data_IF_626790684690
#
_entry.id   IF_626790684690
#
_cell.length_a   1.000
_cell.length_b   1.000
_cell.length_c   1.000
_cell.angle_alpha   90.00
_cell.angle_beta   90.00
_cell.angle_gamma   90.00
#
_symmetry.space_group_name_H-M   'P 1'
#
loop_
_entity.id
_entity.type
_entity.pdbx_description
1 polymer ?
#
# COMPACT_ATOMS: atom_id res chain seq x y z
N UNK A 1 -31.22 5.65 5.17
CA UNK A 1 -30.27 5.68 6.01
C UNK A 1 -29.76 7.18 6.13
N UNK A 2 -29.61 7.73 4.85
CA UNK A 2 -28.74 9.39 4.43
C UNK A 2 -29.76 10.31 4.66
N UNK A 3 -31.01 9.96 4.30
CA UNK A 3 -32.37 10.66 4.74
C UNK A 3 -32.41 10.57 6.11
N UNK A 4 -32.44 10.06 7.01
CA UNK A 4 -32.68 9.60 8.04
C UNK A 4 -31.42 9.94 9.29
N UNK A 5 -30.27 10.48 8.63
CA UNK A 5 -29.07 10.69 9.41
C UNK A 5 -29.12 11.84 8.88
N UNK A 6 -29.43 12.42 8.02
CA UNK A 6 -29.14 13.51 7.03
C UNK A 6 -27.77 14.06 6.64
N UNK A 7 -27.07 13.03 6.00
CA UNK A 7 -26.08 12.84 5.77
C UNK A 7 -25.86 12.13 4.55
N UNK A 8 -25.39 12.53 3.45
CA UNK A 8 -24.81 12.73 2.24
C UNK A 8 -23.65 11.58 2.26
N UNK A 9 -23.84 10.37 1.97
CA UNK A 9 -22.34 9.46 1.61
C UNK A 9 -22.16 8.74 3.10
N UNK A 10 -22.72 7.71 3.46
CA UNK A 10 -22.43 7.01 4.66
C UNK A 10 -21.84 5.29 4.07
N UNK A 11 -20.42 5.38 5.26
CA UNK A 11 -19.82 3.91 5.18
C UNK A 11 -20.60 3.37 6.03
N UNK A 12 -21.22 1.91 5.72
CA UNK A 12 -22.16 1.11 6.21
C UNK A 12 -21.23 -0.27 6.50
N UNK A 13 -21.21 -0.36 7.73
CA UNK A 13 -21.13 -2.43 7.80
C UNK A 13 -22.40 -2.91 8.07
N UNK A 14 -22.54 -3.99 7.42
CA UNK A 14 -23.73 -5.03 7.93
C UNK A 14 -23.35 -6.34 8.00
N UNK A 15 -24.35 -7.18 8.24
CA UNK A 15 -24.67 -8.49 8.16
C UNK A 15 -25.63 -9.23 7.59
N UNK A 16 -26.04 -9.82 6.30
CA UNK A 16 -26.72 -10.84 5.78
C UNK A 16 -26.96 -12.22 6.65
N UNK A 17 -28.16 -12.39 7.45
CA UNK A 17 -28.28 -14.07 7.83
C UNK A 17 -28.58 -14.98 6.89
N UNK A 18 -28.67 -16.06 7.07
CA UNK A 18 -29.00 -17.33 6.10
C UNK A 18 -30.98 -17.03 5.87
N UNK A 19 -30.89 -16.28 6.50
CA UNK A 19 -32.74 -16.09 6.28
C UNK A 19 -33.18 -14.42 5.46
N UNK A 20 -31.62 -13.97 5.29
CA UNK A 20 -31.86 -13.08 4.34
C UNK A 20 -32.33 -11.43 5.11
N UNK A 21 -32.27 -11.69 6.51
CA UNK A 21 -32.19 -10.39 7.60
C UNK A 21 -31.12 -9.66 7.61
N UNK A 22 -31.35 -8.48 7.26
CA UNK A 22 -30.29 -7.61 7.23
C UNK A 22 -29.76 -7.10 8.67
N UNK A 23 -29.37 -6.96 9.32
CA UNK A 23 -28.36 -6.47 10.54
C UNK A 23 -27.53 -5.71 10.24
N UNK A 24 -27.64 -3.91 10.73
CA UNK A 24 -26.11 -3.09 10.46
C UNK A 24 -25.90 -3.15 11.66
N UNK A 25 -24.77 -3.18 11.37
CA UNK A 25 -23.77 -3.28 12.73
C UNK A 25 -22.52 -1.62 12.57
N UNK A 26 -22.58 -1.28 11.65
CA UNK A 26 -21.77 0.23 11.84
C UNK A 26 -22.41 1.58 10.44
N UNK A 27 -22.55 2.72 11.06
CA UNK A 27 -22.78 3.32 10.19
C UNK A 27 -21.91 4.43 10.57
N UNK A 28 -20.99 5.42 9.72
CA UNK A 28 -20.42 6.53 9.45
C UNK A 28 -20.21 7.56 8.83
N UNK A 29 -20.82 8.83 8.71
CA UNK A 29 -20.23 9.54 7.73
C UNK A 29 -19.01 9.52 6.97
N UNK A 30 -19.21 9.45 5.28
CA UNK A 30 -17.94 9.65 4.72
C UNK A 30 -17.45 11.16 4.57
N UNK A 31 -16.26 11.22 4.92
CA UNK A 31 -15.47 12.43 5.38
C UNK A 31 -15.01 13.07 3.53
N UNK A 32 -16.42 13.84 3.22
CA UNK A 32 -15.93 14.07 1.60
C UNK A 32 -14.99 15.32 1.59
N UNK A 33 -14.24 15.69 1.27
CA UNK A 33 -12.75 15.97 0.99
C UNK A 33 -13.20 17.49 0.70
N UNK A 34 -13.20 18.32 1.39
CA UNK A 34 -13.28 20.30 1.36
C UNK A 34 -13.57 20.89 -0.09
N UNK A 35 -14.18 21.42 -0.88
CA UNK A 35 -14.32 21.80 -2.10
C UNK A 35 -12.97 23.21 -1.65
N UNK A 36 -11.77 22.49 -2.42
CA UNK A 36 -10.83 24.06 -2.54
C UNK A 36 -11.05 25.05 -3.67
N UNK A 37 -11.18 26.18 -2.57
CA UNK A 37 -10.77 27.93 -3.67
C UNK A 37 -9.66 27.18 -4.44
N UNK A 38 -9.73 28.26 -5.27
CA UNK A 38 -8.56 28.65 -6.74
C UNK A 38 -7.32 28.58 -6.22
N UNK A 39 -7.25 29.75 -4.93
CA UNK A 39 -6.23 29.92 -4.55
C UNK A 39 -5.21 28.76 -3.92
N UNK A 40 -6.19 28.25 -3.03
CA UNK A 40 -5.45 26.60 -2.77
C UNK A 40 -5.44 25.67 -3.78
N UNK A 41 -5.94 25.85 -4.50
CA UNK A 41 -5.56 25.00 -5.76
C UNK A 41 -3.91 25.23 -6.13
N UNK A 42 -3.49 26.16 -6.60
CA UNK A 42 -2.99 26.73 -6.94
C UNK A 42 -1.52 26.82 -5.81
N UNK A 43 -1.71 27.09 -4.95
CA UNK A 43 -0.72 26.44 -3.63
C UNK A 43 -0.48 25.17 -3.42
N UNK A 44 -1.63 24.42 -3.31
CA UNK A 44 -1.57 22.70 -3.48
C UNK A 44 -0.75 22.39 -4.42
N UNK A 45 -1.06 22.83 -5.96
CA UNK A 45 0.06 22.27 -7.53
C UNK A 45 1.38 23.04 -7.01
N UNK A 46 1.91 24.01 -6.65
CA UNK A 46 2.91 24.54 -6.22
C UNK A 46 3.87 23.92 -5.14
N UNK A 47 3.31 22.68 -4.05
CA UNK A 47 3.61 21.79 -3.61
C UNK A 47 3.85 20.98 -3.85
N UNK A 48 3.14 20.01 -4.37
CA UNK A 48 3.17 19.26 -5.47
C UNK A 48 4.13 18.87 -6.29
N UNK A 49 4.56 20.39 -7.48
CA UNK A 49 5.43 20.19 -8.09
C UNK A 49 6.90 20.03 -7.39
N UNK A 50 7.07 20.82 -6.70
CA UNK A 50 8.21 21.17 -5.45
C UNK A 50 8.60 19.58 -4.79
N UNK A 51 7.65 18.89 -4.09
CA UNK A 51 7.48 17.22 -4.52
C UNK A 51 8.06 16.50 -4.57
N UNK A 52 7.69 16.55 -6.18
CA UNK A 52 7.76 15.80 -7.34
C UNK A 52 9.53 15.69 -7.76
N UNK A 53 10.18 17.44 -7.44
CA UNK A 53 11.18 16.89 -7.73
C UNK A 53 12.12 16.63 -6.72
N UNK A 54 11.90 16.98 -5.31
CA UNK A 54 12.71 16.30 -4.17
C UNK A 54 12.72 15.04 -4.31
N UNK A 55 11.33 14.13 -4.62
CA UNK A 55 11.48 12.80 -4.59
C UNK A 55 12.22 12.44 -6.00
N UNK A 56 12.31 12.94 -7.16
CA UNK A 56 12.35 12.74 -8.27
C UNK A 56 14.15 12.59 -7.66
N UNK A 57 14.60 13.39 -7.54
CA UNK A 57 15.92 13.69 -7.00
C UNK A 57 16.00 12.53 -6.14
N UNK A 58 15.43 11.97 -4.80
CA UNK A 58 16.19 11.46 -3.82
C UNK A 58 15.68 10.10 -3.89
N UNK A 59 14.81 9.45 -4.99
CA UNK A 59 14.93 8.36 -5.53
C UNK A 59 15.64 8.20 -6.99
N UNK A 60 16.18 8.87 -7.62
CA UNK A 60 17.42 8.59 -8.52
C UNK A 60 18.28 7.51 -8.27
N UNK A 61 18.75 6.91 -7.03
CA UNK A 61 19.97 6.68 -6.55
C UNK A 61 19.38 5.14 -6.28
N UNK A 62 19.62 4.26 -7.45
CA UNK A 62 19.11 3.15 -7.31
C UNK A 62 19.87 2.01 -5.91
N UNK A 63 18.87 1.79 -5.36
CA UNK A 63 19.60 0.33 -4.20
C UNK A 63 19.62 -0.56 -5.22
N UNK A 64 21.25 -1.42 -4.96
CA UNK A 64 20.81 -2.92 -5.90
C UNK A 64 20.79 -3.79 -5.97
N UNK A 65 20.17 -3.63 -4.16
CA UNK A 65 19.58 -4.96 -3.85
C UNK A 65 17.91 -4.70 -4.25
N UNK A 66 17.41 -3.95 -4.59
CA UNK A 66 16.26 -3.97 -4.70
C UNK A 66 15.39 -3.92 -6.39
N UNK A 67 15.06 -4.99 -6.21
CA UNK A 67 14.68 -5.72 -7.92
C UNK A 67 13.75 -4.98 -8.74
N UNK A 68 13.35 -4.58 -9.60
CA UNK A 68 12.42 -4.01 -10.47
C UNK A 68 12.94 -2.32 -11.28
N UNK A 69 12.63 -1.95 -11.99
CA UNK A 69 12.69 -0.94 -12.71
C UNK A 69 12.32 0.21 -12.56
N UNK A 70 11.36 0.67 -12.04
CA UNK A 70 10.00 1.64 -11.52
C UNK A 70 10.19 1.43 -10.11
N UNK A 71 9.71 2.94 -9.32
CA UNK A 71 8.71 2.37 -7.78
C UNK A 71 7.36 3.16 -8.07
N UNK A 72 6.50 2.72 -7.47
CA UNK A 72 5.43 3.29 -7.13
C UNK A 72 5.40 3.61 -5.43
N UNK A 73 4.76 4.58 -5.21
CA UNK A 73 4.25 4.73 -3.86
C UNK A 73 2.79 4.94 -3.80
N UNK A 74 2.48 4.10 -2.38
CA UNK A 74 0.56 3.99 -2.02
C UNK A 74 0.83 3.91 -0.95
N UNK A 75 -0.70 4.67 -0.29
CA UNK A 75 -1.10 4.41 0.37
C UNK A 75 -1.47 3.50 1.34
N UNK A 76 -2.34 2.97 0.65
CA UNK A 76 -3.45 1.89 1.22
C UNK A 76 -2.21 0.04 1.19
N UNK A 77 -1.32 -0.23 0.22
CA UNK A 77 -0.70 -1.30 -0.23
C UNK A 77 0.07 -1.76 0.99
N UNK A 78 0.39 -2.85 1.33
CA UNK A 78 0.79 -3.55 2.10
C UNK A 78 1.09 -3.06 3.52
N UNK A 79 1.05 -3.08 4.62
CA UNK A 79 0.54 -2.71 6.54
C UNK A 79 -0.17 -1.38 6.65
N UNK A 80 -0.67 -0.86 5.42
CA UNK A 80 -1.79 0.18 5.13
C UNK A 80 -1.67 1.00 6.19
N UNK A 81 -0.75 2.11 6.51
CA UNK A 81 -0.64 3.08 7.36
C UNK A 81 -1.38 3.95 7.27
N UNK A 82 -2.17 4.37 6.43
CA UNK A 82 -3.27 5.55 6.17
C UNK A 82 -4.58 4.24 7.05
N UNK A 83 -4.79 3.70 7.13
CA UNK A 83 -5.54 2.87 8.03
C UNK A 83 -5.61 3.04 9.12
N UNK A 84 -3.93 2.67 9.97
CA UNK A 84 -3.81 2.87 11.16
C UNK A 84 -3.43 3.81 11.97
N UNK A 85 -2.96 4.80 10.84
CA UNK A 85 -2.49 5.99 11.88
C UNK A 85 -2.54 7.57 11.38
N UNK A 86 -3.77 7.07 9.95
CA UNK A 86 -4.52 8.06 9.41
C UNK A 86 -3.86 8.46 8.27
N UNK A 87 -4.41 9.42 7.78
CA UNK A 87 -3.67 10.14 6.20
C UNK A 87 -2.81 11.09 6.91
N UNK A 88 -2.93 11.85 7.69
CA UNK A 88 -2.10 13.05 8.29
C UNK A 88 -1.58 12.92 9.55
N UNK A 89 -0.78 11.62 10.30
CA UNK A 89 -0.74 11.08 11.53
C UNK A 89 0.37 12.41 11.99
N UNK A 90 0.05 12.46 13.27
CA UNK A 90 1.03 13.49 13.93
C UNK A 90 2.35 12.58 14.19
N UNK A 91 2.98 13.05 14.28
CA UNK A 91 4.76 12.75 13.98
C UNK A 91 4.53 11.82 14.90
N UNK A 92 3.68 11.69 16.45
CA UNK A 92 4.91 10.36 17.64
C UNK A 92 4.27 9.49 16.96
N UNK A 93 2.72 9.71 16.06
CA UNK A 93 2.06 8.37 15.34
C UNK A 93 2.75 7.62 14.52
N UNK A 94 3.54 8.29 13.44
CA UNK A 94 4.19 8.69 12.35
C UNK A 94 5.63 7.33 13.10
N UNK A 95 6.16 8.46 13.90
CA UNK A 95 7.48 7.67 14.56
C UNK A 95 7.32 5.96 15.64
N UNK A 96 6.03 6.16 16.21
CA UNK A 96 5.65 4.52 16.51
C UNK A 96 5.28 3.55 15.32
N UNK A 97 4.52 3.83 14.48
CA UNK A 97 4.17 2.80 13.26
C UNK A 97 5.77 2.32 12.66
N UNK A 98 6.62 3.59 12.25
CA UNK A 98 7.79 3.55 12.02
C UNK A 98 8.64 2.44 12.64
N UNK A 99 8.83 2.77 13.96
CA UNK A 99 9.53 1.57 14.74
C UNK A 99 9.56 0.28 14.77
N UNK A 100 7.90 0.43 15.21
CA UNK A 100 6.92 -0.90 15.26
C UNK A 100 6.67 -1.85 14.58
N UNK A 101 6.61 -1.26 13.05
CA UNK A 101 6.77 -2.25 11.86
C UNK A 101 7.52 -2.09 10.81
N UNK A 102 8.01 -0.70 10.22
CA UNK A 102 7.77 -0.72 8.85
C UNK A 102 9.22 0.19 8.72
N UNK A 103 10.27 0.16 10.25
CA UNK A 103 11.15 0.00 9.94
C UNK A 103 12.81 -1.14 9.85
N UNK A 104 12.09 -2.02 10.31
CA UNK A 104 13.14 -3.65 10.64
C UNK A 104 12.07 -4.87 10.58
N UNK A 105 10.81 -4.68 11.39
CA UNK A 105 9.80 -5.73 11.94
C UNK A 105 9.56 -6.36 10.74
N UNK A 106 8.72 -5.96 9.58
CA UNK A 106 8.26 -6.85 8.60
C UNK A 106 9.00 -7.22 7.71
N UNK A 107 10.46 -6.88 7.61
CA UNK A 107 11.43 -7.58 6.81
C UNK A 107 11.94 -8.91 7.38
N UNK A 108 12.16 -8.81 8.69
CA UNK A 108 12.42 -9.44 9.60
C UNK A 108 11.73 -10.70 9.62
N UNK A 109 10.18 -10.39 9.81
CA UNK A 109 9.15 -11.63 10.05
C UNK A 109 9.00 -12.10 8.51
N UNK A 110 8.73 -11.55 7.26
CA UNK A 110 9.15 -11.88 6.08
C UNK A 110 10.33 -12.77 5.92
N UNK A 111 11.47 -12.51 6.46
CA UNK A 111 12.94 -13.42 5.97
C UNK A 111 12.39 -14.84 7.22
N UNK A 112 12.11 -14.51 8.08
CA UNK A 112 11.47 -15.47 9.06
C UNK A 112 11.27 -16.85 8.20
N UNK A 113 10.00 -16.48 7.15
CA UNK A 113 9.18 -17.10 6.52
C UNK A 113 9.64 -17.68 5.23
N UNK A 114 11.01 -17.47 4.95
CA UNK A 114 11.64 -17.68 3.63
C UNK A 114 11.78 -16.86 2.65
N UNK A 115 11.25 -15.44 2.81
CA UNK A 115 11.29 -14.57 1.74
C UNK A 115 12.66 -13.88 1.79
N UNK A 116 12.60 -13.04 0.57
CA UNK A 116 14.35 -11.96 0.81
C UNK A 116 14.82 -11.10 1.43
N UNK A 117 15.20 -11.17 2.49
CA UNK A 117 15.54 -9.77 3.40
C UNK A 117 15.75 -8.46 2.86
N UNK A 118 14.83 -7.65 2.99
CA UNK A 118 14.53 -6.31 2.77
C UNK A 118 14.94 -5.69 3.86
N UNK A 119 15.52 -6.13 5.43
CA UNK A 119 15.43 -5.26 6.28
C UNK A 119 16.47 -3.81 5.99
N UNK A 120 17.57 -3.92 5.49
CA UNK A 120 17.90 -3.06 5.26
C UNK A 120 16.99 -1.62 4.57
N UNK A 121 16.29 -1.54 4.13
CA UNK A 121 15.36 -0.61 3.48
C UNK A 121 14.47 0.02 3.62
N UNK A 122 14.34 1.19 3.52
CA UNK A 122 13.37 1.74 3.89
C UNK A 122 11.85 1.88 3.85
N UNK A 123 10.81 0.93 3.94
CA UNK A 123 9.68 1.08 3.32
C UNK A 123 8.81 1.73 3.12
N UNK A 124 8.31 2.71 4.31
CA UNK A 124 7.64 3.68 4.42
C UNK A 124 8.34 4.91 4.56
N UNK A 125 7.89 5.95 3.78
CA UNK A 125 8.47 7.25 3.39
C UNK A 125 7.35 8.65 3.59
N UNK A 126 7.48 9.40 4.61
CA UNK A 126 7.13 10.81 4.69
C UNK A 126 6.69 11.58 3.55
N UNK A 127 6.14 12.01 2.57
CA UNK A 127 5.91 12.39 1.48
C UNK A 127 4.82 13.76 1.83
N UNK A 128 5.08 14.72 1.90
CA UNK A 128 4.13 15.78 2.24
C UNK A 128 3.70 16.00 3.50
N UNK A 129 3.93 15.35 4.68
CA UNK A 129 3.45 15.17 5.67
C UNK A 129 2.21 13.30 6.19
N UNK A 130 2.48 12.95 4.86
CA UNK A 130 1.87 11.44 4.67
C UNK A 130 2.51 10.23 4.62
N UNK A 131 2.01 9.47 4.97
CA UNK A 131 2.83 7.78 5.23
C UNK A 131 2.55 6.98 3.87
N UNK A 132 3.20 7.19 2.81
CA UNK A 132 3.72 6.14 1.72
C UNK A 132 4.32 5.00 1.98
N UNK A 133 3.80 3.92 1.14
CA UNK A 133 4.80 2.43 1.30
C UNK A 133 5.48 2.87 -0.17
N UNK A 134 7.19 2.92 -0.25
CA UNK A 134 7.64 1.94 -1.48
C UNK A 134 7.11 0.44 -2.16
N UNK A 135 6.25 0.52 -2.88
CA UNK A 135 5.43 -0.77 -3.34
C UNK A 135 6.31 -1.69 -4.09
N UNK A 136 7.35 -1.16 -4.75
CA UNK A 136 8.25 -1.96 -5.04
C UNK A 136 9.57 -2.60 -3.83
N UNK A 137 9.56 -2.14 -3.19
CA UNK A 137 9.85 -2.44 -2.18
C UNK A 137 9.25 -3.58 -1.67
N UNK A 138 8.10 -3.52 -1.06
CA UNK A 138 6.92 -4.14 -0.43
C UNK A 138 7.31 -5.69 -1.26
N UNK A 139 7.09 -5.29 -2.79
CA UNK A 139 7.15 -6.62 -3.62
C UNK A 139 8.21 -7.36 -3.76
N UNK A 140 9.25 -6.86 -3.47
CA UNK A 140 10.78 -7.59 -3.24
C UNK A 140 10.66 -8.16 -2.18
N UNK A 141 10.39 -7.87 -0.74
CA UNK A 141 10.14 -8.85 0.49
C UNK A 141 8.87 -9.83 0.09
N UNK A 142 7.89 -10.53 -0.75
CA UNK A 142 7.20 -11.83 -0.89
C UNK A 142 8.15 -12.29 -1.68
N UNK A 143 9.52 -11.74 -1.88
CA UNK A 143 10.18 -13.63 -3.39
C UNK A 143 10.58 -13.73 -2.17
N UNK A 144 10.51 -15.35 -2.69
CA UNK A 144 11.38 -16.42 -1.49
C UNK A 144 12.58 -16.00 -2.08
N UNK A 145 13.30 -16.31 -1.30
CA UNK A 145 14.99 -16.15 -0.93
C UNK A 145 15.97 -16.66 -2.29
N UNK A 146 15.51 -17.49 -2.39
CA UNK A 146 16.10 -18.60 -3.51
C UNK A 146 16.03 -18.65 -4.53
N UNK A 147 14.95 -17.61 -4.64
CA UNK A 147 14.31 -17.07 -6.39
C UNK A 147 15.54 -16.46 -7.58
N UNK A 148 15.71 -16.75 -8.59
CA UNK A 148 17.06 -16.56 -9.55
C UNK A 148 16.68 -14.68 -9.58
N UNK A 149 17.89 -13.91 -9.19
CA UNK A 149 17.09 -12.58 -9.53
C UNK A 149 16.66 -12.07 -11.33
N UNK A 150 16.52 -13.29 -12.14
CA UNK A 150 16.14 -13.14 -13.28
C UNK A 150 14.91 -13.27 -13.59
N UNK A 151 14.29 -13.84 -12.80
CA UNK A 151 12.13 -14.05 -12.40
C UNK A 151 12.03 -13.51 -11.96
N UNK A 152 12.87 -13.07 -10.75
CA UNK A 152 12.42 -11.98 -9.70
C UNK A 152 11.90 -10.90 -10.39
N UNK A 153 12.82 -10.72 -10.74
CA UNK A 153 12.79 -9.02 -11.37
C UNK A 153 11.66 -8.85 -12.92
N UNK A 154 11.67 -9.99 -13.00
CA UNK A 154 9.89 -9.80 -14.16
C UNK A 154 8.57 -9.87 -13.21
N UNK A 155 8.91 -10.86 -12.46
CA UNK A 155 7.73 -10.71 -11.53
C UNK A 155 7.49 -9.25 -10.76
N UNK A 156 8.53 -8.48 -10.43
CA UNK A 156 8.46 -7.11 -9.47
C UNK A 156 7.79 -6.15 -11.05
N UNK A 157 8.37 -6.45 -11.86
CA UNK A 157 8.22 -5.52 -13.45
C UNK A 157 7.21 -5.93 -13.78
N UNK A 158 6.34 -7.06 -13.73
CA UNK A 158 4.79 -6.93 -13.91
C UNK A 158 3.95 -6.58 -12.93
N UNK A 159 4.16 -7.08 -11.76
CA UNK A 159 3.62 -6.60 -10.69
C UNK A 159 3.13 -4.45 -10.37
N UNK A 160 4.29 -4.09 -11.17
CA UNK A 160 4.45 -2.75 -11.10
C UNK A 160 3.43 -1.94 -12.00
N UNK A 161 3.43 -3.08 -13.32
CA UNK A 161 3.19 -2.97 -14.50
C UNK A 161 1.45 -3.21 -14.05
N UNK A 162 1.03 -4.03 -13.32
CA UNK A 162 -0.78 -4.27 -13.02
C UNK A 162 -0.75 -3.11 -12.64
N UNK A 163 -0.09 -2.51 -11.49
CA UNK A 163 -0.53 -1.77 -10.77
C UNK A 163 -0.76 0.22 -11.45
N UNK A 164 0.02 0.08 -12.46
CA UNK A 164 0.10 1.40 -13.32
C UNK A 164 -1.26 1.14 -14.56
N UNK A 165 -1.77 -0.12 -14.48
CA UNK A 165 -3.04 -0.30 -15.13
C UNK A 165 -4.06 0.18 -15.16
N UNK A 166 -4.05 -0.25 -13.20
CA UNK A 166 -5.24 -0.70 -12.85
C UNK A 166 -5.14 0.09 -10.96
N UNK A 167 -4.99 1.44 -10.71
CA UNK A 167 -4.56 1.73 -9.20
C UNK A 167 -5.37 1.06 -8.17
N UNK A 168 -6.63 0.64 -8.51
CA UNK A 168 -7.47 0.06 -7.67
C UNK A 168 -7.18 -1.49 -7.11
N UNK A 169 -5.83 -1.96 -7.84
CA UNK A 169 -5.27 -3.31 -7.53
C UNK A 169 -4.47 -2.97 -6.58
N UNK A 170 -4.46 -1.80 -5.93
CA UNK A 170 -3.02 -1.80 -4.93
C UNK A 170 -3.19 -2.51 -3.76
N UNK A 171 -4.29 -3.28 -2.93
CA UNK A 171 -4.71 -3.94 -2.14
C UNK A 171 -4.37 -5.62 -2.40
N UNK A 172 -4.25 -5.94 -3.42
CA UNK A 172 -4.66 -7.20 -4.32
C UNK A 172 -3.10 -7.32 -5.02
N UNK A 173 -2.59 -7.05 -5.37
CA UNK A 173 -0.93 -7.09 -5.95
C UNK A 173 -0.20 -8.47 -5.73
N UNK A 174 -0.34 -7.68 -4.25
CA UNK A 174 0.81 -8.91 -3.47
C UNK A 174 0.63 -10.65 -3.42
N UNK A 175 -0.99 -10.47 -3.65
CA UNK A 175 -1.59 -11.93 -4.03
C UNK A 175 -1.47 -12.82 -5.25
N UNK A 176 -1.21 -11.69 -6.02
CA UNK A 176 -0.36 -12.03 -7.59
C UNK A 176 1.16 -12.54 -7.60
N UNK A 177 1.31 -12.22 -6.65
CA UNK A 177 3.22 -12.17 -6.57
C UNK A 177 3.44 -13.93 -5.54
N UNK A 178 2.65 -13.36 -4.15
CA UNK A 178 2.92 -14.51 -3.68
C UNK A 178 1.45 -15.41 -3.54
N UNK A 179 1.96 -16.70 -3.81
CA UNK A 179 0.49 -17.50 -4.20
C UNK A 179 0.01 -17.98 -2.51
N UNK A 180 -1.29 -17.64 -2.48
CA UNK A 180 -1.81 -18.33 -1.07
C UNK A 180 -1.49 -19.75 -0.83
N UNK A 181 -1.17 -19.82 0.42
CA UNK A 181 -0.70 -20.94 1.19
C UNK A 181 -1.65 -22.21 1.01
N UNK A 182 -3.05 -21.51 0.66
CA UNK A 182 -4.50 -22.14 0.55
C UNK A 182 -5.21 -22.22 -0.95
N UNK A 183 -4.24 -21.50 -2.26
CA UNK A 183 -4.65 -22.28 -3.36
C UNK A 183 -5.30 -23.36 -3.46
N UNK A 184 -6.21 -23.79 -3.69
CA UNK A 184 -7.21 -25.70 -4.10
C UNK A 184 -6.05 -26.04 -5.43
N UNK A 185 -5.74 -24.77 -6.59
CA UNK A 185 -5.39 -24.93 -7.48
C UNK A 185 -3.85 -24.41 -7.67
N UNK A 186 -3.28 -24.62 -6.63
CA UNK A 186 -1.51 -24.64 -6.60
C UNK A 186 -0.60 -25.24 -7.52
N UNK A 187 -1.21 -26.36 -7.22
CA UNK A 187 -0.79 -27.25 -8.70
C UNK A 187 -1.21 -27.19 -10.01
N UNK A 188 -1.58 -26.62 -10.24
CA UNK A 188 -2.18 -25.76 -11.55
C UNK A 188 -1.45 -24.61 -11.94
N UNK A 189 -1.31 -24.14 -10.78
CA UNK A 189 -0.13 -22.42 -10.81
C UNK A 189 0.62 -22.77 -11.15
N UNK A 190 1.37 -23.38 -10.84
CA UNK A 190 2.90 -23.90 -10.40
C UNK A 190 3.18 -24.67 -11.78
N UNK A 191 2.71 -25.44 -12.56
CA UNK A 191 2.73 -25.71 -13.96
C UNK A 191 2.86 -24.85 -15.01
N UNK A 192 2.22 -23.72 -15.19
CA UNK A 192 2.69 -22.60 -15.86
C UNK A 192 3.86 -21.88 -16.06
#
# INVERSE_FOLDING_TARGET
>A
LENYLQYENLDIEFVVTKKLNVYLLQVRPISTSKKWSALDIESHEKILRNSEKILKKKFKKRNSNILGKKTIFGQMPDWNPVEIIGKNPSELSYSLYRLLITDHIWAKARSIMGYKDMSKNKLMHNICGQPFIDVRLSLNSFLPKDLSNKIAKKIIDNGINILNLNPNFHDKVEFEISSPSFAFDTKNILKN
#
